data_IF_150119499260
#
_entry.id   IF_150119499260
#
_cell.length_a   1.000
_cell.length_b   1.000
_cell.length_c   1.000
_cell.angle_alpha   90.00
_cell.angle_beta   90.00
_cell.angle_gamma   90.00
#
_symmetry.space_group_name_H-M   'P 1'
#
loop_
_entity.id
_entity.type
_entity.pdbx_description
1 polymer ?
#
# COMPACT_ATOMS: atom_id res chain seq x y z
N UNK A 1 11.66 10.40 4.52
CA UNK A 1 11.71 9.13 3.89
C UNK A 1 13.43 9.08 3.42
N UNK A 2 14.30 7.33 4.42
CA UNK A 2 15.37 7.69 4.31
C UNK A 2 16.00 6.82 2.74
N UNK A 3 15.00 6.42 2.21
CA UNK A 3 14.84 5.67 0.64
C UNK A 3 14.77 6.58 -0.33
N UNK A 4 13.84 7.55 0.17
CA UNK A 4 13.82 8.56 -0.82
C UNK A 4 15.51 9.50 -1.22
N UNK A 5 15.92 9.63 -0.06
CA UNK A 5 16.76 10.47 -0.28
C UNK A 5 18.03 9.70 -0.55
N UNK A 6 17.97 8.29 -0.07
CA UNK A 6 19.39 7.38 -0.81
C UNK A 6 18.92 7.32 -2.53
N UNK A 7 18.04 6.99 -2.67
CA UNK A 7 17.83 6.89 -4.27
C UNK A 7 17.35 7.96 -5.03
N UNK A 8 17.12 9.33 -4.31
CA UNK A 8 17.50 10.88 -5.34
C UNK A 8 18.98 10.80 -5.51
N UNK A 9 19.80 10.50 -4.77
CA UNK A 9 21.50 10.39 -5.12
C UNK A 9 21.87 10.18 -6.37
N UNK A 10 20.81 8.74 -6.64
CA UNK A 10 21.58 8.03 -8.40
C UNK A 10 20.36 8.29 -9.02
N UNK A 11 19.58 9.59 -8.77
CA UNK A 11 18.93 10.49 -10.22
C UNK A 11 18.96 11.73 -10.20
N UNK A 12 19.39 12.25 -10.69
CA UNK A 12 19.60 13.86 -10.93
C UNK A 12 18.29 14.99 -10.52
N UNK A 13 17.14 14.43 -10.93
CA UNK A 13 15.88 14.74 -11.28
C UNK A 13 15.31 13.95 -10.35
N UNK A 14 14.49 14.62 -8.83
CA UNK A 14 13.80 13.79 -7.92
C UNK A 14 12.24 13.43 -8.80
N UNK A 15 12.06 12.12 -8.54
CA UNK A 15 10.65 11.68 -8.91
C UNK A 15 9.90 11.91 -8.21
N UNK A 16 8.57 12.22 -8.51
CA UNK A 16 7.46 12.66 -7.75
C UNK A 16 7.02 11.18 -7.20
N UNK A 17 6.65 10.42 -8.33
CA UNK A 17 6.30 9.00 -7.91
C UNK A 17 7.59 8.58 -6.85
N UNK A 18 8.63 8.44 -6.68
CA UNK A 18 9.39 7.86 -6.10
C UNK A 18 9.49 8.44 -4.48
N UNK A 19 8.54 9.48 -4.35
CA UNK A 19 8.49 10.77 -2.92
C UNK A 19 6.97 9.85 -2.61
N UNK A 20 5.88 9.61 -3.50
CA UNK A 20 4.54 9.84 -3.49
C UNK A 20 4.32 7.72 -2.97
N UNK A 21 5.15 6.82 -3.51
CA UNK A 21 4.53 5.93 -3.47
C UNK A 21 4.19 5.22 -1.99
N UNK A 22 4.96 5.72 -1.06
CA UNK A 22 4.86 5.13 0.35
C UNK A 22 3.32 5.57 0.53
N UNK A 23 2.40 6.63 0.22
CA UNK A 23 1.08 6.76 0.13
C UNK A 23 0.28 5.94 -0.53
N UNK A 24 0.41 5.16 -1.84
CA UNK A 24 0.35 4.43 -2.33
C UNK A 24 0.32 2.81 -1.67
N UNK A 25 1.27 2.78 -1.21
CA UNK A 25 1.72 1.22 -0.46
C UNK A 25 0.82 1.12 0.60
N UNK A 26 0.61 2.42 1.23
CA UNK A 26 -0.66 2.53 2.60
C UNK A 26 -1.80 2.42 2.51
N UNK A 27 -2.26 3.00 1.19
CA UNK A 27 -3.45 2.44 0.21
C UNK A 27 -3.96 0.77 0.15
N UNK A 28 -2.68 0.68 -0.29
CA UNK A 28 -2.82 -1.01 -1.22
C UNK A 28 -2.89 -1.84 0.73
N UNK A 29 -2.48 -1.57 1.24
CA UNK A 29 -2.60 -2.27 2.37
C UNK A 29 -3.91 -1.72 3.21
N UNK A 30 -4.70 -0.91 3.41
CA UNK A 30 -5.76 -0.37 3.64
C UNK A 30 -7.08 -0.75 2.98
N UNK A 31 -6.78 -1.10 1.54
CA UNK A 31 -7.95 -1.53 0.84
C UNK A 31 -8.28 -3.24 1.36
N UNK A 32 -7.13 -3.67 1.91
CA UNK A 32 -7.80 -5.27 2.09
C UNK A 32 -7.44 -5.67 3.86
N UNK A 33 -7.69 -4.29 4.40
CA UNK A 33 -7.58 -4.80 6.33
C UNK A 33 -6.39 -5.73 6.30
N UNK A 34 -5.12 -5.97 5.85
CA UNK A 34 -4.43 -6.98 6.43
C UNK A 34 -3.88 -6.98 7.88
N UNK A 35 -4.06 -8.42 7.93
CA UNK A 35 -3.82 -8.80 9.44
C UNK A 35 -2.50 -8.63 10.06
N UNK A 36 -1.71 -9.56 9.38
CA UNK A 36 -0.08 -8.91 9.24
C UNK A 36 0.75 -8.95 7.97
N UNK A 37 1.65 -7.66 7.96
CA UNK A 37 2.25 -7.51 7.01
C UNK A 37 3.54 -7.94 7.35
N UNK A 38 4.08 -9.25 6.03
CA UNK A 38 5.47 -9.43 6.39
C UNK A 38 6.27 -8.62 5.55
N UNK A 39 7.52 -7.86 5.71
CA UNK A 39 8.69 -6.68 5.00
C UNK A 39 9.76 -7.26 5.37
N UNK A 40 11.04 -6.78 4.33
CA UNK A 40 11.74 -6.67 4.69
C UNK A 40 12.30 -5.48 5.72
N UNK A 41 13.20 -5.59 6.75
CA UNK A 41 13.86 -4.14 7.11
C UNK A 41 13.87 -2.98 6.96
N UNK A 42 13.96 -2.77 5.60
CA UNK A 42 14.46 -1.72 4.56
C UNK A 42 12.69 -0.94 4.71
N UNK A 43 11.65 -1.31 4.42
CA UNK A 43 10.65 -1.04 4.63
C UNK A 43 9.83 -0.69 5.94
N UNK A 44 10.51 -0.63 7.12
CA UNK A 44 9.67 -0.65 8.58
C UNK A 44 9.36 0.73 8.11
N UNK A 45 9.99 2.27 7.60
CA UNK A 45 9.67 3.39 7.95
C UNK A 45 7.98 3.55 6.97
N UNK A 46 8.07 2.83 6.08
CA UNK A 46 6.69 3.13 4.87
C UNK A 46 5.52 2.58 6.28
N UNK A 47 5.66 1.19 6.91
CA UNK A 47 4.59 1.05 7.65
C UNK A 47 4.54 1.52 8.61
N UNK A 48 5.42 2.60 9.66
CA UNK A 48 5.18 3.39 10.57
C UNK A 48 4.33 4.57 9.63
N UNK A 49 4.40 5.36 8.43
CA UNK A 49 3.66 6.41 7.76
C UNK A 49 2.24 5.37 7.74
N UNK A 50 2.27 4.35 7.35
CA UNK A 50 0.88 3.75 7.21
C UNK A 50 0.36 3.81 8.29
N UNK A 51 1.13 3.17 9.92
CA UNK A 51 0.95 3.56 11.04
C UNK A 51 -0.41 4.66 11.36
N UNK A 52 0.67 5.76 10.97
CA UNK A 52 0.37 7.44 11.61
C UNK A 52 -0.43 7.85 10.45
N UNK A 53 -0.96 7.33 9.45
CA UNK A 53 -2.21 7.71 8.67
C UNK A 53 -3.36 7.49 9.22
N UNK A 54 -3.03 5.66 9.58
CA UNK A 54 -4.88 4.97 10.07
C UNK A 54 -4.77 6.07 10.82
N UNK A 55 -4.04 6.05 12.41
CA UNK A 55 -4.41 6.33 13.30
C UNK A 55 -5.17 8.22 12.96
N UNK A 56 -4.11 9.37 12.22
CA UNK A 56 -4.55 10.52 12.24
C UNK A 56 -5.96 10.46 11.25
N UNK A 57 -6.08 9.72 9.94
CA UNK A 57 -7.70 9.14 9.66
C UNK A 57 -8.87 8.75 10.82
N UNK A 58 -8.31 7.97 11.98
CA UNK A 58 -8.97 7.06 12.71
C UNK A 58 -9.62 8.12 13.55
N UNK A 59 -8.64 9.10 13.94
CA UNK A 59 -8.64 9.84 15.20
C UNK A 59 -9.69 11.10 14.62
N UNK A 60 -8.94 11.64 13.26
CA UNK A 60 -10.32 12.37 12.66
C UNK A 60 -11.37 12.05 12.21
N UNK A 61 -12.10 10.80 12.36
CA UNK A 61 -13.28 10.54 12.11
C UNK A 61 -13.60 9.90 13.59
N UNK A 62 -12.61 10.21 14.72
CA UNK A 62 -13.40 9.14 15.58
C UNK A 62 -14.31 8.07 15.82
N UNK A 63 -13.68 7.28 14.37
CA UNK A 63 -13.88 5.94 14.13
C UNK A 63 -12.50 4.86 13.59
N UNK A 64 -12.33 4.09 13.98
CA UNK A 64 -11.75 2.85 13.47
C UNK A 64 -11.84 2.52 11.78
N UNK A 65 -11.77 3.21 10.92
CA UNK A 65 -12.34 3.47 9.73
C UNK A 65 -10.69 2.41 8.88
N UNK A 66 -9.66 2.60 8.87
CA UNK A 66 -8.97 2.11 8.83
C UNK A 66 -7.94 1.23 9.88
N UNK A 67 -7.71 -0.04 9.56
CA UNK A 67 -7.20 -0.94 10.35
C UNK A 67 -5.60 -0.64 10.44
N UNK A 68 -5.32 -0.66 11.71
CA UNK A 68 -4.04 0.03 12.23
C UNK A 68 -2.85 -1.68 11.64
N UNK A 69 -1.66 -0.89 10.76
CA UNK A 69 -1.06 -1.99 9.87
C UNK A 69 -0.19 -2.71 11.88
N UNK A 70 -0.50 -4.35 11.31
CA UNK A 70 0.14 -4.68 12.27
C UNK A 70 1.71 -5.48 11.05
N UNK A 71 2.76 -5.47 11.59
CA UNK A 71 3.68 -6.09 10.71
C UNK A 71 4.93 -6.55 11.59
N UNK A 72 5.74 -7.58 10.63
CA UNK A 72 6.85 -8.32 10.75
C UNK A 72 8.09 -8.44 10.39
N UNK A 73 9.04 -8.22 10.97
CA UNK A 73 10.48 -8.45 10.19
C UNK A 73 10.96 -9.96 10.72
N UNK A 74 10.78 -10.66 9.39
CA UNK A 74 11.45 -12.20 9.72
C UNK A 74 12.78 -12.76 10.43
N UNK A 75 12.65 -13.30 11.47
CA UNK A 75 13.98 -13.14 12.61
C UNK A 75 14.96 -13.73 11.65
N UNK A 76 14.92 -15.15 11.31
CA UNK A 76 15.79 -16.37 10.33
C UNK A 76 15.73 -16.03 9.01
N UNK A 77 17.15 -15.90 8.49
CA UNK A 77 17.43 -15.72 6.65
C UNK A 77 17.31 -14.15 6.69
N UNK A 78 17.03 -13.22 7.55
CA UNK A 78 16.72 -11.59 7.07
C UNK A 78 17.73 -10.83 6.39
N UNK A 79 18.96 -11.74 6.44
CA UNK A 79 19.81 -11.16 5.61
C UNK A 79 20.77 -12.09 4.99
N UNK A 80 20.80 -12.27 3.85
CA UNK A 80 21.71 -12.86 3.27
C UNK A 80 22.70 -12.07 2.30
N UNK A 81 23.94 -11.90 2.15
CA UNK A 81 25.08 -11.55 1.92
C UNK A 81 25.16 -11.85 0.57
N UNK A 82 26.21 -10.69 0.23
CA UNK A 82 27.17 -11.52 -1.37
C UNK A 82 28.14 -12.49 -1.30
N UNK A 83 27.99 -13.06 -2.76
CA UNK A 83 28.61 -13.95 -2.64
C UNK A 83 30.21 -13.65 -3.04
N UNK A 84 30.11 -12.58 -3.54
CA UNK A 84 31.75 -12.12 -3.70
C UNK A 84 32.02 -10.97 -2.84
N UNK A 85 31.02 -10.18 -2.38
CA UNK A 85 31.11 -9.60 -1.31
C UNK A 85 30.55 -9.68 0.14
N UNK A 86 30.82 -10.18 1.32
CA UNK A 86 30.01 -10.55 1.94
C UNK A 86 29.84 -9.94 3.57
N UNK A 87 30.11 -8.60 2.89
CA UNK A 87 30.08 -7.39 3.89
C UNK A 87 28.62 -6.47 3.55
N UNK A 88 28.79 -6.85 1.81
CA UNK A 88 27.29 -6.49 1.58
C UNK A 88 25.82 -7.47 1.69
N UNK A 89 24.86 -6.64 1.47
CA UNK A 89 23.88 -7.38 1.56
C UNK A 89 23.65 -7.98 -0.17
N UNK A 90 23.23 -9.07 -0.68
CA UNK A 90 23.11 -9.62 -1.88
C UNK A 90 22.31 -8.70 -2.51
N UNK A 91 22.87 -8.85 -3.58
CA UNK A 91 22.01 -7.13 -4.56
C UNK A 91 22.35 -7.59 -6.12
N UNK A 92 21.16 -7.23 -6.48
CA UNK A 92 21.56 -7.64 -8.49
C UNK A 92 21.82 -6.70 -9.08
N UNK A 93 22.24 -5.21 -8.90
CA UNK A 93 23.05 -3.89 -9.54
C UNK A 93 24.34 -4.29 -9.33
N UNK A 94 25.13 -5.97 -8.56
CA UNK A 94 26.87 -5.41 -8.30
C UNK A 94 26.69 -7.17 -9.08
N UNK A 95 25.61 -7.68 -9.63
CA UNK A 95 26.00 -9.24 -9.77
C UNK A 95 26.37 -10.50 -9.16
N UNK A 96 25.88 -9.74 -7.65
CA UNK A 96 26.54 -10.40 -6.38
C UNK A 96 25.01 -11.00 -5.76
N UNK A 97 24.54 -12.33 -6.77
CA UNK A 97 23.24 -12.42 -6.15
C UNK A 97 23.15 -13.97 -7.10
N UNK A 98 22.21 -15.11 -6.57
CA UNK A 98 21.57 -16.21 -6.66
C UNK A 98 20.15 -16.08 -7.27
N UNK A 99 20.00 -16.05 -8.56
CA UNK A 99 18.61 -15.74 -8.81
C UNK A 99 17.76 -17.09 -8.89
N UNK A 100 16.53 -17.08 -8.57
CA UNK A 100 15.28 -18.40 -8.37
C UNK A 100 15.31 -19.30 -9.93
N UNK A 101 15.59 -18.57 -10.87
CA UNK A 101 15.49 -18.98 -12.16
C UNK A 101 16.71 -19.25 -12.61
N UNK A 102 18.18 -19.04 -12.04
CA UNK A 102 19.44 -19.33 -12.47
C UNK A 102 19.71 -21.16 -12.76
N UNK A 103 20.09 -21.22 -13.58
CA UNK A 103 20.27 -22.61 -14.46
C UNK A 103 21.50 -23.19 -13.06
N UNK A 104 21.24 -24.67 -13.39
CA UNK A 104 22.40 -25.61 -12.21
C UNK A 104 23.80 -25.32 -12.61
N UNK A 105 23.99 -25.05 -14.01
CA UNK A 105 25.63 -24.64 -14.15
C UNK A 105 26.15 -23.31 -13.96
N UNK A 106 25.03 -21.92 -13.87
CA UNK A 106 25.58 -20.95 -13.06
C UNK A 106 25.32 -21.55 -11.88
N UNK A 107 24.21 -21.45 -10.80
CA UNK A 107 24.40 -21.76 -9.52
C UNK A 107 25.96 -22.43 -9.02
N UNK A 108 26.27 -23.58 -9.44
CA UNK A 108 27.55 -23.93 -9.64
C UNK A 108 29.06 -23.23 -9.75
N UNK A 109 28.87 -22.32 -10.44
CA UNK A 109 29.86 -21.57 -11.11
C UNK A 109 29.58 -20.22 -9.76
N UNK A 110 28.81 -19.86 -9.51
CA UNK A 110 28.34 -18.74 -9.01
C UNK A 110 29.08 -18.96 -7.73
N UNK A 111 28.58 -20.06 -7.23
CA UNK A 111 28.85 -20.67 -5.72
C UNK A 111 30.45 -21.28 -5.22
N UNK A 112 30.88 -21.75 -6.70
CA UNK A 112 32.32 -21.95 -6.64
C UNK A 112 33.17 -20.93 -6.50
N UNK A 113 32.77 -19.36 -7.32
CA UNK A 113 33.49 -18.56 -6.55
C UNK A 113 33.24 -17.80 -5.87
N UNK A 114 32.44 -18.32 -4.93
CA UNK A 114 32.38 -17.13 -3.26
C UNK A 114 33.54 -17.08 -2.71
N UNK A 115 33.37 -15.86 -2.10
CA UNK A 115 34.44 -15.36 -1.36
C UNK A 115 34.64 -16.37 0.13
N UNK A 116 35.80 -16.70 0.29
CA UNK A 116 36.20 -17.74 1.48
C UNK A 116 37.19 -17.02 2.03
N UNK A 117 37.71 -17.46 3.16
CA UNK A 117 39.03 -17.51 4.24
C UNK A 117 40.21 -18.47 3.50
N UNK A 118 41.32 -17.75 4.21
CA UNK A 118 42.90 -18.78 4.10
C UNK A 118 42.68 -20.19 5.51
N UNK A 119 41.85 -19.92 5.62
CA UNK A 119 41.85 -20.98 7.38
C UNK A 119 41.79 -22.67 6.50
N UNK A 120 40.90 -22.45 5.50
CA UNK A 120 39.75 -24.38 5.40
C UNK A 120 40.04 -24.87 6.63
N UNK A 121 38.50 -24.40 7.04
CA UNK A 121 38.04 -24.74 8.33
C UNK A 121 36.49 -24.17 7.90
N UNK A 122 35.54 -24.99 8.48
CA UNK A 122 33.68 -24.90 8.33
C UNK A 122 33.47 -24.28 9.29
N UNK A 123 33.48 -22.94 10.17
CA UNK A 123 32.78 -22.86 11.40
C UNK A 123 31.80 -21.77 11.07
N UNK A 124 30.90 -21.07 12.24
CA UNK A 124 30.31 -19.67 11.69
C UNK A 124 30.84 -18.91 12.84
N UNK A 125 31.74 -17.67 12.45
CA UNK A 125 32.01 -16.69 12.84
C UNK A 125 32.06 -15.08 11.95
N UNK A 126 30.22 -14.91 11.94
CA UNK A 126 30.31 -13.32 10.70
C UNK A 126 31.32 -12.34 10.73
N UNK A 127 32.03 -12.27 12.19
CA UNK A 127 33.31 -11.32 12.16
C UNK A 127 34.37 -11.56 11.75
N UNK A 128 35.31 -13.05 11.75
CA UNK A 128 36.26 -13.57 11.06
C UNK A 128 36.14 -14.07 10.05
N UNK A 129 35.01 -14.94 9.73
CA UNK A 129 34.67 -15.57 8.58
C UNK A 129 33.43 -15.14 7.98
N UNK A 130 33.49 -14.00 7.61
CA UNK A 130 31.89 -13.58 7.00
C UNK A 130 31.56 -14.29 5.80
N UNK A 131 32.19 -14.85 4.95
CA UNK A 131 31.87 -15.54 3.58
C UNK A 131 31.41 -17.36 3.85
N UNK A 132 32.10 -17.85 4.78
CA UNK A 132 31.74 -18.90 5.42
C UNK A 132 30.98 -19.29 5.80
N UNK A 133 30.67 -18.20 6.85
CA UNK A 133 29.51 -17.62 7.90
C UNK A 133 27.93 -17.18 6.86
N UNK A 134 28.03 -16.74 5.47
CA UNK A 134 26.85 -16.50 4.38
C UNK A 134 26.83 -17.96 4.17
N UNK A 135 27.69 -18.69 3.51
CA UNK A 135 27.09 -20.18 2.57
C UNK A 135 26.57 -20.51 4.13
N UNK A 136 27.10 -21.04 5.38
CA UNK A 136 26.29 -22.11 6.32
C UNK A 136 25.02 -21.73 6.79
N UNK A 137 24.83 -20.35 6.55
CA UNK A 137 23.58 -19.15 6.94
C UNK A 137 22.40 -19.91 5.72
N UNK A 138 22.66 -19.92 4.31
CA UNK A 138 22.27 -20.45 3.40
C UNK A 138 22.23 -22.02 3.20
N UNK A 139 23.21 -22.63 3.55
CA UNK A 139 22.78 -24.26 3.97
C UNK A 139 21.97 -24.52 4.58
N UNK A 140 21.76 -24.24 6.17
CA UNK A 140 21.19 -24.07 6.97
C UNK A 140 19.61 -23.83 6.81
N UNK A 141 19.42 -23.05 6.29
CA UNK A 141 17.96 -22.35 5.87
C UNK A 141 17.45 -23.49 4.84
N UNK A 142 18.31 -23.88 3.81
CA UNK A 142 17.92 -24.79 3.04
C UNK A 142 17.84 -26.06 3.50
N UNK A 143 18.47 -26.58 4.11
CA UNK A 143 17.79 -28.18 4.55
C UNK A 143 17.13 -28.49 6.29
N UNK A 144 17.17 -26.95 6.93
CA UNK A 144 16.00 -26.76 7.32
C UNK A 144 17.04 -26.61 9.00
N UNK A 145 17.90 -27.36 8.82
CA UNK A 145 18.68 -27.33 10.07
C UNK A 145 19.52 -26.18 10.69
N UNK A 146 20.01 -26.34 12.12
CA UNK A 146 20.62 -25.64 12.77
C UNK A 146 22.04 -25.37 12.31
N UNK A 147 22.73 -24.14 12.61
CA UNK A 147 23.80 -23.85 11.89
C UNK A 147 24.49 -24.67 12.74
N UNK A 148 24.57 -24.91 13.93
CA UNK A 148 25.39 -26.02 14.62
C UNK A 148 25.55 -26.95 14.46
N UNK A 149 24.50 -28.09 13.66
CA UNK A 149 24.15 -29.16 13.08
C UNK A 149 25.18 -29.05 11.73
N UNK A 150 24.72 -27.98 11.36
CA UNK A 150 25.31 -28.02 9.98
C UNK A 150 26.94 -28.19 10.05
N UNK A 151 27.50 -27.36 10.62
CA UNK A 151 28.69 -27.00 11.00
C UNK A 151 29.60 -28.38 11.32
N UNK A 152 28.64 -29.30 11.98
CA UNK A 152 29.23 -31.03 12.88
C UNK A 152 29.15 -31.92 11.35
N UNK A 153 28.04 -31.88 10.50
CA UNK A 153 27.68 -32.21 8.82
C UNK A 153 29.17 -31.87 8.48
N UNK A 154 29.91 -30.75 8.25
CA UNK A 154 30.44 -30.06 7.25
C UNK A 154 31.97 -30.42 8.20
N UNK A 155 32.04 -30.76 9.11
CA UNK A 155 33.41 -30.73 10.59
C UNK A 155 34.74 -31.49 8.88
N UNK A 156 34.81 -32.38 8.47
CA UNK A 156 35.42 -33.22 8.32
C UNK A 156 35.55 -32.62 6.15
N UNK A 157 34.92 -31.80 5.57
CA UNK A 157 34.40 -31.23 4.43
C UNK A 157 35.81 -29.90 3.90
N UNK A 158 36.48 -29.76 3.05
CA UNK A 158 37.12 -29.04 2.59
C UNK A 158 36.47 -27.73 2.10
N UNK A 159 36.37 -26.46 1.72
CA UNK A 159 36.03 -25.57 1.20
C UNK A 159 35.28 -25.81 -0.52
N UNK A 160 36.24 -26.61 -1.13
CA UNK A 160 35.40 -27.27 -2.35
C UNK A 160 34.49 -28.29 -2.02
N UNK A 161 35.00 -29.24 -1.12
CA UNK A 161 33.29 -30.18 -0.75
C UNK A 161 32.26 -29.11 -0.27
N UNK A 162 32.57 -28.41 0.28
CA UNK A 162 31.70 -27.48 1.18
C UNK A 162 30.83 -26.82 -0.26
N UNK A 163 31.07 -25.96 -0.92
CA UNK A 163 30.65 -25.23 -2.19
C UNK A 163 29.68 -26.66 -2.87
N UNK A 164 30.67 -27.34 -2.97
CA UNK A 164 29.68 -28.41 -3.92
C UNK A 164 28.56 -29.00 -3.42
N UNK A 165 28.79 -29.20 -2.16
CA UNK A 165 27.56 -29.92 -1.70
C UNK A 165 26.35 -28.54 -1.52
N UNK A 166 26.85 -27.35 -1.02
CA UNK A 166 25.82 -26.29 -1.35
C UNK A 166 24.98 -25.93 -2.52
N UNK A 167 25.99 -25.74 -3.54
CA UNK A 167 25.40 -26.16 -4.99
C UNK A 167 24.43 -27.09 -5.29
N UNK A 168 24.46 -28.27 -4.91
CA UNK A 168 23.90 -29.23 -5.29
C UNK A 168 22.49 -29.34 -4.34
N UNK A 169 22.57 -28.67 -3.12
CA UNK A 169 21.29 -28.84 -2.02
C UNK A 169 20.33 -27.44 -3.00
N UNK A 170 21.57 -26.16 -3.74
CA UNK A 170 20.45 -25.43 -4.26
C UNK A 170 19.82 -25.57 -5.39
N UNK A 171 20.68 -26.88 -6.09
CA UNK A 171 19.68 -27.17 -7.42
C UNK A 171 18.51 -27.81 -7.10
N UNK A 172 19.20 -28.94 -6.11
CA UNK A 172 17.64 -29.34 -5.42
C UNK A 172 16.44 -28.71 -5.16
N UNK A 173 16.83 -28.06 -4.69
CA UNK A 173 15.20 -26.71 -3.99
C UNK A 173 15.13 -25.81 -4.60
N UNK A 174 16.06 -25.24 -5.50
CA UNK A 174 15.37 -24.48 -6.24
C UNK A 174 15.00 -25.18 -7.70
N UNK A 175 15.29 -26.19 -8.43
CA UNK A 175 15.00 -26.78 -9.35
C UNK A 175 13.24 -27.53 -9.12
N UNK A 176 13.07 -27.80 -7.99
CA UNK A 176 11.46 -27.74 -7.00
C UNK A 176 10.66 -26.30 -7.31
N UNK A 177 11.54 -25.51 -7.37
CA UNK A 177 10.91 -23.92 -7.54
C UNK A 177 10.47 -23.92 -9.26
N UNK A 178 11.49 -24.11 -9.70
CA UNK A 178 11.73 -23.99 -11.66
C UNK A 178 10.97 -24.80 -12.03
N UNK A 179 10.47 -25.84 -11.62
CA UNK A 179 9.20 -27.00 -12.10
C UNK A 179 7.99 -26.36 -11.78
N UNK A 180 7.59 -25.70 -10.70
CA UNK A 180 6.22 -25.18 -10.16
C UNK A 180 6.33 -23.82 -11.35
N UNK A 181 6.83 -23.10 -11.05
CA UNK A 181 7.42 -21.98 -11.94
C UNK A 181 6.55 -22.23 -13.22
N UNK A 182 7.29 -22.44 -13.84
CA UNK A 182 7.48 -23.58 -15.44
C UNK A 182 5.71 -23.73 -15.24
N UNK A 183 4.95 -24.48 -14.30
CA UNK A 183 3.85 -25.42 -14.54
C UNK A 183 2.75 -24.19 -14.41
N UNK A 184 3.00 -22.71 -13.44
CA UNK A 184 2.25 -21.72 -13.09
C UNK A 184 2.29 -20.32 -14.65
N UNK A 185 3.45 -20.92 -14.83
CA UNK A 185 3.75 -19.64 -16.12
C UNK A 185 2.48 -19.59 -17.45
N UNK A 186 2.29 -20.95 -17.86
CA UNK A 186 1.24 -21.18 -18.51
C UNK A 186 -0.19 -20.66 -18.05
N UNK A 187 -0.70 -20.62 -16.95
CA UNK A 187 -2.13 -20.46 -16.28
C UNK A 187 -2.03 -19.32 -15.72
N UNK A 188 -0.93 -18.00 -15.83
CA UNK A 188 -0.60 -17.31 -14.94
C UNK A 188 -1.53 -16.00 -15.22
N UNK A 189 -2.31 -15.64 -16.79
CA UNK A 189 -3.07 -15.02 -17.00
C UNK A 189 -4.27 -15.05 -16.41
N UNK A 190 -4.85 -16.81 -16.35
CA UNK A 190 -6.38 -17.30 -15.70
C UNK A 190 -6.47 -16.97 -13.96
N UNK A 191 -5.13 -17.15 -13.25
CA UNK A 191 -4.85 -16.61 -11.83
C UNK A 191 -5.28 -15.26 -11.48
N UNK A 192 -4.61 -14.47 -12.82
CA UNK A 192 -4.54 -12.99 -12.49
C UNK A 192 -5.82 -12.67 -12.60
N UNK A 193 -6.58 -13.07 -13.36
CA UNK A 193 -8.30 -12.73 -13.73
C UNK A 193 -9.03 -12.96 -12.46
N UNK A 194 -9.04 -14.56 -11.71
CA UNK A 194 -9.76 -14.70 -10.98
C UNK A 194 -8.94 -14.32 -9.36
N UNK A 195 -7.94 -13.90 -9.56
CA UNK A 195 -7.32 -12.92 -8.15
C UNK A 195 -8.05 -11.27 -8.32
N UNK A 196 -8.04 -10.93 -9.22
CA UNK A 196 -8.48 -9.50 -9.35
C UNK A 196 -9.70 -9.53 -9.21
N UNK A 197 -10.79 -10.62 -9.92
CA UNK A 197 -12.39 -10.51 -9.22
C UNK A 197 -12.54 -10.95 -8.41
N UNK A 198 -11.79 -11.63 -6.97
CA UNK A 198 -11.77 -11.39 -6.11
C UNK A 198 -11.24 -10.91 -5.17
N UNK A 199 -10.61 -9.85 -5.62
CA UNK A 199 -9.41 -8.38 -4.89
C UNK A 199 -10.57 -7.07 -4.73
N UNK A 200 -11.41 -7.27 -6.11
CA UNK A 200 -12.38 -5.82 -6.42
C UNK A 200 -13.74 -6.47 -5.43
N UNK A 201 -14.35 -7.89 -5.28
CA UNK A 201 -15.07 -8.35 -4.50
C UNK A 201 -14.71 -7.37 -2.70
N UNK A 202 -13.62 -7.90 -2.58
CA UNK A 202 -13.14 -7.11 -0.59
C UNK A 202 -12.86 -5.74 -0.90
N UNK A 203 -12.44 -5.36 -2.24
CA UNK A 203 -11.95 -4.09 -2.06
C UNK A 203 -13.37 -3.00 -2.64
N UNK A 204 -14.71 -3.61 -3.16
CA UNK A 204 -15.61 -2.64 -3.43
C UNK A 204 -16.26 -1.60 -2.15
N UNK A 205 -16.30 -2.28 -0.88
CA UNK A 205 -16.98 -1.61 0.21
C UNK A 205 -16.60 -0.62 0.33
N UNK A 206 -15.03 -0.14 0.63
CA UNK A 206 -14.11 0.78 0.44
C UNK A 206 -13.61 1.50 -0.67
N UNK A 207 -13.52 0.91 -1.77
CA UNK A 207 -14.00 1.90 -2.82
C UNK A 207 -14.83 3.10 -3.66
N UNK A 208 -16.12 2.20 -2.82
CA UNK A 208 -17.41 3.04 -2.99
C UNK A 208 -17.40 4.42 -1.71
N UNK A 209 -16.16 4.23 -0.59
CA UNK A 209 -16.13 5.41 0.10
C UNK A 209 -15.69 6.64 -0.89
N UNK A 210 -14.58 6.20 -1.57
CA UNK A 210 -13.95 6.97 -2.60
C UNK A 210 -13.97 7.36 -3.88
N UNK A 211 -15.68 6.57 -4.40
CA UNK A 211 -15.67 6.70 -5.64
C UNK A 211 -15.85 7.53 -6.20
N UNK A 212 -16.33 8.80 -5.82
CA UNK A 212 -16.64 10.20 -6.22
C UNK A 212 -15.04 10.62 -7.43
N UNK A 213 -13.69 10.70 -6.36
CA UNK A 213 -12.87 10.19 -7.10
C UNK A 213 -12.05 9.88 -8.21
N UNK A 214 -12.84 8.62 -8.34
CA UNK A 214 -12.50 8.12 -9.58
C UNK A 214 -13.11 8.05 -10.60
N UNK A 215 -14.52 8.88 -10.51
CA UNK A 215 -15.43 9.17 -11.77
C UNK A 215 -15.31 10.42 -12.00
N UNK A 216 -14.51 11.55 -11.60
CA UNK A 216 -14.07 12.38 -11.89
C UNK A 216 -12.17 12.82 -11.81
N UNK A 217 -11.60 13.07 -12.50
CA UNK A 217 -10.55 13.81 -12.39
C UNK A 217 -10.34 15.03 -12.25
N UNK A 218 -9.26 15.38 -11.25
CA UNK A 218 -9.58 16.95 -10.69
C UNK A 218 -9.43 18.03 -12.01
N UNK A 219 -8.72 17.54 -12.85
CA UNK A 219 -8.74 18.48 -14.02
C UNK A 219 -10.30 18.69 -14.95
N UNK A 220 -11.09 17.96 -14.74
CA UNK A 220 -12.51 17.92 -15.08
C UNK A 220 -13.23 18.72 -13.76
N UNK A 221 -13.13 19.00 -13.40
CA UNK A 221 -14.09 19.32 -12.32
C UNK A 221 -14.52 21.15 -12.80
N UNK A 222 -16.14 21.60 -12.72
CA UNK A 222 -16.16 22.47 -13.16
C UNK A 222 -16.72 23.52 -11.80
N UNK A 223 -17.52 22.38 -11.06
CA UNK A 223 -18.30 23.06 -9.82
C UNK A 223 -18.44 22.16 -8.88
N UNK A 224 -18.08 22.92 -7.57
CA UNK A 224 -18.29 21.44 -6.05
C UNK A 224 -19.36 21.99 -5.25
N UNK A 225 -20.28 20.75 -5.24
CA UNK A 225 -21.05 20.94 -4.03
C UNK A 225 -20.89 20.10 -2.89
N UNK A 226 -21.34 20.31 -2.35
CA UNK A 226 -21.14 19.89 -0.59
C UNK A 226 -22.59 19.16 0.34
N UNK A 227 -22.52 17.56 0.45
CA UNK A 227 -23.24 17.33 1.11
C UNK A 227 -22.46 17.20 2.30
N UNK A 228 -23.80 16.88 3.62
CA UNK A 228 -22.93 16.80 4.62
C UNK A 228 -22.71 15.42 5.06
N UNK A 229 -23.52 14.25 4.90
CA UNK A 229 -23.22 13.25 5.23
C UNK A 229 -24.13 12.62 4.01
N UNK A 230 -22.94 10.88 3.82
CA UNK A 230 -23.83 10.57 3.23
C UNK A 230 -24.85 9.66 3.81
N UNK A 231 -26.37 9.06 3.17
CA UNK A 231 -27.56 8.64 3.55
C UNK A 231 -26.77 7.44 4.48
N UNK A 232 -27.46 7.11 5.72
CA UNK A 232 -27.33 6.84 6.54
C UNK A 232 -28.34 5.61 6.93
N UNK A 233 -28.75 5.01 5.85
CA UNK A 233 -29.78 4.02 5.31
C UNK A 233 -28.81 2.99 4.98
N UNK A 234 -28.85 1.23 4.88
CA UNK A 234 -28.19 0.49 4.59
C UNK A 234 -28.33 0.27 2.89
N UNK A 235 -26.75 0.11 1.76
CA UNK A 235 -26.65 0.23 0.76
C UNK A 235 -27.55 1.41 -0.24
N UNK A 236 -27.77 2.70 0.81
CA UNK A 236 -28.02 3.96 -0.25
C UNK A 236 -27.37 4.87 -0.31
N UNK A 237 -25.95 4.58 0.40
CA UNK A 237 -25.07 5.65 0.11
C UNK A 237 -24.10 4.64 -0.62
N UNK A 238 -23.19 5.48 -1.74
CA UNK A 238 -23.00 5.04 -3.21
C UNK A 238 -21.20 5.33 -3.35
N UNK A 239 -20.68 6.69 -2.37
CA UNK A 239 -19.58 6.73 -2.50
C UNK A 239 -19.81 8.87 -3.25
N UNK A 240 -21.12 8.98 -3.17
CA UNK A 240 -21.19 10.16 -4.34
C UNK A 240 -22.36 11.24 -3.60
N UNK A 241 -22.23 12.45 -3.07
CA UNK A 241 -22.68 13.15 -2.02
C UNK A 241 -24.29 13.19 -2.71
N UNK A 242 -25.65 12.88 -2.09
CA UNK A 242 -26.82 12.99 -2.57
C UNK A 242 -27.47 12.07 -3.73
N UNK A 243 -26.66 10.84 -3.83
CA UNK A 243 -26.50 9.88 -4.94
C UNK A 243 -27.18 8.75 -4.25
N UNK A 244 -27.82 7.88 -5.06
CA UNK A 244 -28.23 6.52 -4.62
C UNK A 244 -27.97 5.19 -5.68
N UNK A 245 -27.84 4.34 -5.93
CA UNK A 245 -27.71 3.10 -6.69
C UNK A 245 -29.07 2.49 -6.56
N UNK A 246 -29.97 2.63 -5.50
CA UNK A 246 -30.63 1.44 -5.51
C UNK A 246 -32.06 2.26 -7.06
N UNK A 247 -32.61 1.06 -7.81
CA UNK A 247 -33.73 1.12 -8.99
C UNK A 247 -34.75 2.08 -8.07
N UNK A 248 -35.35 3.21 -8.74
CA UNK A 248 -36.82 3.37 -8.38
C UNK A 248 -36.51 4.29 -6.90
N UNK A 249 -35.80 4.13 -6.38
CA UNK A 249 -35.33 5.14 -4.71
C UNK A 249 -34.76 6.64 -4.92
N UNK A 250 -35.58 7.55 -4.77
CA UNK A 250 -35.12 8.83 -4.52
C UNK A 250 -34.85 9.48 -3.10
N UNK A 251 -34.15 9.59 -2.18
CA UNK A 251 -33.88 10.21 -0.67
C UNK A 251 -34.42 11.53 -0.84
N UNK A 252 -35.36 12.25 0.75
CA UNK A 252 -36.03 13.38 0.48
C UNK A 252 -35.17 14.48 0.60
N UNK A 253 -33.71 14.78 0.44
CA UNK A 253 -33.17 15.40 0.35
C UNK A 253 -32.59 15.69 -1.32
N UNK A 254 -32.54 14.34 -1.99
CA UNK A 254 -32.77 14.58 -3.54
C UNK A 254 -33.73 14.95 -4.06
N UNK A 255 -35.20 14.84 -3.92
CA UNK A 255 -36.11 15.00 -4.13
C UNK A 255 -36.12 16.33 -4.08
N UNK A 256 -36.44 17.09 -3.08
CA UNK A 256 -35.59 18.49 -2.98
C UNK A 256 -35.22 19.90 -3.76
N UNK A 257 -33.56 18.63 -3.82
CA UNK A 257 -32.80 19.41 -4.94
C UNK A 257 -33.31 19.09 -6.34
N UNK A 258 -34.78 18.11 -6.67
CA UNK A 258 -35.05 18.26 -8.04
C UNK A 258 -36.14 19.14 -8.23
N UNK A 259 -37.09 19.22 -7.06
CA UNK A 259 -38.05 20.61 -7.01
C UNK A 259 -37.24 21.56 -7.26
N UNK A 260 -36.21 22.44 -6.93
CA UNK A 260 -35.86 23.26 -7.27
C UNK A 260 -35.10 23.61 -8.26
N UNK A 261 -34.34 22.99 -9.06
CA UNK A 261 -33.83 21.91 -10.07
C UNK A 261 -35.30 22.22 -11.29
N UNK A 262 -36.00 21.70 -11.54
CA UNK A 262 -37.30 21.53 -12.25
C UNK A 262 -37.75 23.10 -12.22
N UNK A 263 -38.10 23.80 -10.77
CA UNK A 263 -38.86 25.23 -10.96
C UNK A 263 -37.74 26.13 -11.58
N UNK A 264 -35.87 26.41 -11.14
CA UNK A 264 -35.14 27.29 -11.42
C UNK A 264 -35.17 27.15 -13.21
N UNK A 265 -34.92 25.47 -13.77
CA UNK A 265 -34.96 25.61 -15.64
C UNK A 265 -35.91 25.67 -16.11
N UNK A 266 -37.34 25.57 -15.56
CA UNK A 266 -38.69 25.04 -15.86
C UNK A 266 -38.54 24.14 -16.95
N UNK A 267 -38.24 22.65 -16.33
CA UNK A 267 -38.13 21.68 -16.71
C UNK A 267 -38.69 20.50 -15.86
N UNK A 268 -38.84 18.78 -16.58
CA UNK A 268 -39.58 17.97 -15.54
C UNK A 268 -38.12 17.78 -14.39
N UNK A 269 -38.55 16.62 -13.91
CA UNK A 269 -37.91 16.64 -12.88
C UNK A 269 -37.05 15.09 -12.82
N UNK A 270 -35.80 15.11 -12.58
CA UNK A 270 -35.33 13.90 -12.94
C UNK A 270 -35.71 12.43 -11.91
N UNK A 271 -36.17 11.95 -12.84
CA UNK A 271 -36.72 10.61 -12.10
C UNK A 271 -35.77 8.92 -11.65
N UNK A 272 -34.34 9.58 -11.50
CA UNK A 272 -33.30 8.56 -11.27
C UNK A 272 -32.24 9.16 -9.71
N UNK A 273 -32.48 8.42 -9.12
CA UNK A 273 -31.83 8.79 -7.61
C UNK A 273 -29.98 8.52 -7.91
N UNK A 274 -29.26 8.66 -8.93
CA UNK A 274 -27.97 7.84 -9.26
C UNK A 274 -27.58 9.46 -9.93
N UNK A 275 -26.48 10.16 -9.32
CA UNK A 275 -26.06 11.50 -10.09
C UNK A 275 -25.32 11.01 -10.97
N UNK A 276 -24.30 10.18 -11.14
CA UNK A 276 -23.70 9.78 -11.55
C UNK A 276 -23.16 10.68 -13.11
N UNK A 277 -24.43 10.72 -14.01
CA UNK A 277 -24.43 11.67 -15.36
C UNK A 277 -23.89 12.79 -15.00
N UNK A 278 -24.24 13.56 -13.85
CA UNK A 278 -23.60 15.15 -13.09
C UNK A 278 -22.51 15.07 -13.13
N UNK A 279 -21.54 14.15 -12.52
CA UNK A 279 -20.24 13.93 -12.16
C UNK A 279 -19.78 13.91 -13.29
N UNK A 280 -20.20 13.11 -14.70
CA UNK A 280 -19.40 12.58 -15.51
C UNK A 280 -19.40 14.50 -16.39
N UNK A 281 -20.13 15.75 -15.91
CA UNK A 281 -20.34 16.87 -16.47
C UNK A 281 -19.86 17.97 -15.98
N UNK A 282 -19.26 17.42 -14.69
CA UNK A 282 -18.49 18.28 -14.19
C UNK A 282 -18.69 18.38 -12.69
N UNK A 283 -19.45 17.97 -12.29
CA UNK A 283 -20.12 18.65 -11.11
C UNK A 283 -19.47 17.15 -10.00
N UNK A 284 -18.43 18.08 -9.02
CA UNK A 284 -17.91 17.06 -7.97
C UNK A 284 -19.05 17.21 -7.03
N UNK A 285 -19.67 15.85 -6.12
CA UNK A 285 -20.20 16.04 -5.47
C UNK A 285 -19.89 15.30 -4.14
N UNK A 286 -19.39 15.67 -3.41
CA UNK A 286 -18.46 15.45 -2.00
C UNK A 286 -19.29 15.67 -0.97
N UNK A 287 -19.18 15.03 0.14
CA UNK A 287 -20.09 14.97 1.64
C UNK A 287 -18.85 15.29 2.70
N UNK A 288 -19.16 16.41 3.54
CA UNK A 288 -18.23 16.65 4.38
C UNK A 288 -18.07 15.69 5.30
N UNK A 289 -18.28 14.86 5.54
CA UNK A 289 -17.91 13.68 6.15
C UNK A 289 -17.86 12.28 4.71
N UNK A 290 -17.21 11.16 5.19
CA UNK A 290 -17.52 10.33 4.04
C UNK A 290 -18.24 9.06 4.56
N UNK A 291 -18.13 8.75 5.94
CA UNK A 291 -18.82 8.02 6.58
C UNK A 291 -20.03 8.28 7.42
N UNK A 292 -21.38 7.54 7.57
CA UNK A 292 -22.22 7.90 8.42
C UNK A 292 -22.42 6.44 9.92
N UNK A 293 -22.42 6.31 10.98
CA UNK A 293 -23.13 5.38 11.74
C UNK A 293 -24.63 4.97 10.66
N UNK A 294 -24.87 3.94 10.49
CA UNK A 294 -26.39 3.18 10.34
C UNK A 294 -27.42 3.81 11.15
N UNK A 295 -28.13 4.01 10.42
CA UNK A 295 -29.73 4.88 11.20
C UNK A 295 -29.47 6.12 11.93
N UNK A 296 -28.26 6.68 12.07
CA UNK A 296 -27.87 7.66 12.70
C UNK A 296 -26.90 8.60 11.37
N UNK A 297 -27.68 9.69 11.17
CA UNK A 297 -27.37 11.22 10.84
C UNK A 297 -26.65 12.03 11.45
N UNK A 298 -25.62 12.60 10.97
CA UNK A 298 -24.27 13.51 11.29
C UNK A 298 -23.93 12.74 12.51
N UNK A 299 -23.36 11.43 12.57
CA UNK A 299 -22.47 10.88 13.91
C UNK A 299 -21.36 10.94 13.65
N UNK A 300 -20.95 11.59 12.72
CA UNK A 300 -19.36 11.92 12.99
C UNK A 300 -18.79 13.61 12.72
N UNK A 301 -19.70 14.32 12.89
CA UNK A 301 -20.00 15.66 12.75
C UNK A 301 -19.07 16.19 14.32
N UNK A 302 -17.94 16.79 13.78
CA UNK A 302 -16.87 17.09 15.07
C UNK A 302 -17.80 18.40 15.35
N UNK A 303 -18.06 18.61 16.88
CA UNK A 303 -18.60 20.18 17.42
C UNK A 303 -18.01 21.11 16.83
N UNK A 304 -16.51 21.16 16.10
CA UNK A 304 -16.07 22.15 16.05
C UNK A 304 -16.44 22.90 14.20
N UNK A 305 -17.47 22.09 13.43
CA UNK A 305 -17.97 22.53 12.46
C UNK A 305 -19.09 23.25 12.89
N UNK A 306 -20.07 22.84 14.12
CA UNK A 306 -21.05 23.64 14.49
C UNK A 306 -19.97 25.07 14.58
N UNK A 307 -19.15 25.38 15.18
CA UNK A 307 -18.49 26.27 15.81
C UNK A 307 -18.17 27.64 14.14
N UNK A 308 -18.30 27.03 13.21
CA UNK A 308 -18.11 27.97 12.00
C UNK A 308 -19.29 28.48 11.76
N UNK A 309 -20.16 27.47 11.93
CA UNK A 309 -21.54 28.37 11.16
C UNK A 309 -22.35 29.25 12.28
N UNK A 310 -21.40 29.02 13.44
CA UNK A 310 -22.44 29.82 14.39
C UNK A 310 -21.73 31.44 14.57
N UNK A 311 -20.33 31.64 14.07
CA UNK A 311 -19.59 32.51 13.92
C UNK A 311 -20.00 33.20 12.12
N UNK A 312 -20.10 32.37 11.38
CA UNK A 312 -20.37 32.90 10.20
C UNK A 312 -21.76 33.11 10.01
N UNK A 313 -21.77 34.43 9.70
CA UNK A 313 -22.92 34.65 8.80
C UNK A 313 -23.38 34.94 7.63
N UNK A 314 -23.75 33.43 7.25
CA UNK A 314 -23.46 33.17 5.74
C UNK A 314 -24.69 33.72 5.02
N UNK A 315 -24.88 34.61 4.80
CA UNK A 315 -25.62 34.54 3.21
C UNK A 315 -25.66 33.63 2.77
N UNK A 316 -27.14 33.23 1.77
CA UNK A 316 -27.03 31.69 0.80
C UNK A 316 -26.45 32.15 -0.59
N UNK A 317 -25.72 33.66 -0.86
CA UNK A 317 -25.28 33.85 -2.26
C UNK A 317 -23.57 33.86 -1.94
N UNK A 318 -22.98 33.35 -1.40
CA UNK A 318 -21.96 33.51 -1.48
C UNK A 318 -21.10 32.54 -2.20
N UNK A 319 -20.41 32.75 -3.05
CA UNK A 319 -19.43 31.97 -3.91
C UNK A 319 -18.09 31.95 -3.48
N UNK A 320 -17.11 30.79 -3.36
CA UNK A 320 -16.03 30.59 -2.38
C UNK A 320 -15.29 31.22 -3.81
N UNK A 321 -14.79 32.30 -3.45
CA UNK A 321 -13.72 32.94 -4.56
C UNK A 321 -12.07 32.42 -4.59
N UNK A 322 -12.22 31.80 -3.78
CA UNK A 322 -10.84 30.96 -3.54
C UNK A 322 -11.17 29.38 -2.51
N UNK A 323 -10.42 28.34 -3.20
CA UNK A 323 -10.58 27.17 -2.07
C UNK A 323 -9.02 27.61 -1.36
N UNK A 324 -9.04 28.64 -0.50
CA UNK A 324 -8.40 28.44 0.86
C UNK A 324 -8.49 27.52 2.05
N UNK A 325 -7.68 26.57 1.75
CA UNK A 325 -7.81 25.22 2.78
C UNK A 325 -7.77 25.84 4.07
N UNK A 326 -8.81 26.57 4.51
CA UNK A 326 -8.63 27.17 6.27
C UNK A 326 -7.52 28.17 6.35
N UNK A 327 -7.62 29.26 7.32
CA UNK A 327 -6.62 29.69 7.70
C UNK A 327 -5.43 28.66 8.62
N UNK A 328 -6.13 27.87 9.21
CA UNK A 328 -5.57 26.97 9.99
C UNK A 328 -4.51 26.19 9.49
N UNK A 329 -4.89 25.68 7.97
CA UNK A 329 -4.09 24.71 7.05
C UNK A 329 -2.70 25.79 6.85
N UNK A 330 -2.40 26.65 7.05
CA UNK A 330 -1.42 27.21 6.93
C UNK A 330 -0.79 27.18 7.53
N UNK A 331 -0.92 26.93 9.48
CA UNK A 331 -0.42 26.59 10.50
C UNK A 331 0.06 24.89 10.39
N UNK A 332 -0.85 24.29 10.01
CA UNK A 332 -1.27 22.75 10.34
C UNK A 332 -1.40 21.98 9.45
N UNK A 333 -1.31 22.18 8.31
CA UNK A 333 -1.73 21.54 6.67
C UNK A 333 -3.16 21.29 7.16
N UNK A 334 -2.94 20.38 5.26
CA UNK A 334 -4.16 19.86 5.23
C UNK A 334 -4.62 18.25 6.00
N UNK A 335 -5.62 18.22 6.50
CA UNK A 335 -5.76 16.78 7.45
C UNK A 335 -4.89 16.84 8.72
N UNK A 336 -4.04 18.46 9.53
CA UNK A 336 -3.24 18.18 10.36
C UNK A 336 -2.12 17.90 10.02
N UNK A 337 -1.46 17.42 8.90
CA UNK A 337 0.35 17.48 8.66
C UNK A 337 0.49 18.69 8.30
N UNK A 338 1.40 18.59 9.06
CA UNK A 338 2.63 19.83 9.15
C UNK A 338 3.40 19.45 7.74
N UNK A 339 3.35 20.67 7.06
CA UNK A 339 4.49 20.97 5.92
C UNK A 339 6.04 20.02 6.08
N UNK A 340 6.02 19.10 5.07
CA UNK A 340 6.89 18.46 5.19
C UNK A 340 8.61 18.72 5.03
N UNK A 341 8.47 20.35 4.78
CA UNK A 341 9.91 21.32 4.85
C UNK A 341 10.01 21.81 6.29
N UNK A 342 11.08 21.72 6.86
CA UNK A 342 11.85 22.42 7.70
C UNK A 342 13.38 22.87 6.62
#
# INVERSE_FOLDING_TARGET
MIQYKEKKKEQETGNLALLAYPVLMAADIFLYDADLIIVGQDQTQHLELATDIAQKFNNFYDKKLLKIPQFTIPRFGAKIMGLKNPQKKMSKSENDYIALLDSPEMIKKKISQAETDSENKIYYDPEKKPGVSNLLTIYALLSGKEIKEVEKELSNCNYHQFKVKLADLLNEKLGAIQKRYNHYLSNVGEILENNNKYLKGLAETKENIFRLFREIPPDKIKVVILGQDPYHLPEVADGIAFSTQKPNFIPASLRNIFVEFSKNLNCAPPNKGNLLPWVKEGIFLVNTALTVRDGQALSHMRQKAKKIGEECQISSDYSLTSAHPSPYSAEHGFFGSRPFSK
#
